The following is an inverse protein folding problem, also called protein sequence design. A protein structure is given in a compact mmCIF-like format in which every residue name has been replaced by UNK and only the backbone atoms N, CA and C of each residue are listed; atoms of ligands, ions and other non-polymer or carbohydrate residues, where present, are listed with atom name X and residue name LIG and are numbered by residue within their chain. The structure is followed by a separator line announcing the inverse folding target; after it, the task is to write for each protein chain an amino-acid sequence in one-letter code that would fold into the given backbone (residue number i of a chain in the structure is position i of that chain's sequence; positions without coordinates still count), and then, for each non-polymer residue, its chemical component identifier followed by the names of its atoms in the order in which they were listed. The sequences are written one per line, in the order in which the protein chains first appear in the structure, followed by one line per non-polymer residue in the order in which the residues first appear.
data_IF_221446457592
#
_entry.id   IF_221446457592
#
_cell.length_a   1.000
_cell.length_b   1.000
_cell.length_c   1.000
_cell.angle_alpha   90.00
_cell.angle_beta   90.00
_cell.angle_gamma   90.00
#
_symmetry.space_group_name_H-M   'P 1'
#
loop_
_entity.id
_entity.type
_entity.pdbx_description
1 polymer ?
#
# COMPACT_ATOMS: atom_id res chain seq x y z
N UNK A 1 -3.71 1.96 6.95
CA UNK A 1 -5.16 1.87 6.79
C UNK A 1 -5.34 0.02 7.23
N UNK A 2 -6.60 0.01 7.16
CA UNK A 2 -7.05 -1.88 7.51
C UNK A 2 -7.75 -2.06 6.17
N UNK A 3 -7.32 -2.04 5.09
CA UNK A 3 -8.05 -2.31 3.61
C UNK A 3 -9.01 -3.52 3.07
N UNK A 4 -8.16 -4.45 3.75
CA UNK A 4 -8.98 -5.98 3.78
C UNK A 4 -10.31 -6.01 4.49
N UNK A 5 -10.68 -5.09 5.62
CA UNK A 5 -11.82 -5.07 6.47
C UNK A 5 -12.73 -4.08 6.13
N UNK A 6 -13.87 -4.03 5.68
CA UNK A 6 -14.79 -2.75 5.36
C UNK A 6 -15.74 -2.92 6.13
N UNK A 7 -15.97 -4.12 7.03
CA UNK A 7 -17.19 -3.66 8.02
C UNK A 7 -16.35 -2.16 9.39
N UNK A 8 -15.15 -2.32 9.50
CA UNK A 8 -14.64 -1.06 10.41
C UNK A 8 -14.03 0.26 10.03
N UNK A 9 -13.56 0.14 8.67
CA UNK A 9 -13.48 1.06 7.79
C UNK A 9 -15.11 1.75 7.17
N UNK A 10 -15.79 1.04 6.66
CA UNK A 10 -17.07 1.83 5.93
C UNK A 10 -17.92 2.55 6.86
N UNK A 11 -18.48 2.74 8.06
CA UNK A 11 -19.27 3.22 8.33
C UNK A 11 -18.22 4.86 9.02
N UNK A 12 -17.18 4.59 9.16
CA UNK A 12 -16.65 5.72 10.12
C UNK A 12 -15.41 6.65 9.30
N UNK A 13 -15.45 5.56 7.76
CA UNK A 13 -14.66 6.26 6.88
C UNK A 13 -15.91 7.03 5.97
N UNK A 14 -16.78 6.56 5.95
CA UNK A 14 -17.91 7.11 5.32
C UNK A 14 -18.20 8.88 6.11
N UNK A 15 -18.31 8.52 7.81
CA UNK A 15 -19.02 9.69 7.89
C UNK A 15 -17.55 10.65 8.43
N UNK A 16 -16.25 10.23 8.55
CA UNK A 16 -15.28 10.65 8.12
C UNK A 16 -14.38 11.23 7.05
N UNK A 17 -14.54 10.68 6.45
CA UNK A 17 -14.51 11.40 4.78
C UNK A 17 -15.68 10.97 3.77
N UNK A 18 -16.61 11.20 3.56
CA UNK A 18 -17.94 10.96 2.75
C UNK A 18 -17.46 10.89 1.43
N UNK A 19 -16.75 11.40 1.00
CA UNK A 19 -15.79 10.85 -0.33
C UNK A 19 -15.00 10.42 -0.54
N UNK A 20 -14.77 9.36 0.68
CA UNK A 20 -13.11 8.39 0.87
C UNK A 20 -11.96 9.35 0.89
N UNK A 21 -10.89 8.60 0.85
CA UNK A 21 -9.39 9.31 1.02
C UNK A 21 -9.12 9.78 -0.13
N UNK A 22 -9.53 8.78 -1.37
CA UNK A 22 -9.07 9.42 -2.59
C UNK A 22 -9.57 10.59 -3.06
N UNK A 23 -10.89 11.36 -2.13
CA UNK A 23 -11.18 12.36 -2.83
C UNK A 23 -10.32 13.45 -3.22
N UNK A 24 -9.65 13.46 -1.28
CA UNK A 24 -8.88 14.86 -1.04
C UNK A 24 -7.68 14.58 -1.28
N UNK A 25 -7.25 13.81 -1.67
CA UNK A 25 -5.53 13.18 -2.54
C UNK A 25 -6.03 13.82 -4.20
N UNK A 26 -7.45 13.59 -4.86
CA UNK A 26 -7.38 14.21 -6.35
C UNK A 26 -7.63 15.44 -6.37
N UNK A 27 -8.14 16.39 -5.35
CA UNK A 27 -8.19 17.75 -4.97
C UNK A 27 -7.45 18.72 -5.31
N UNK A 28 -6.29 17.78 -5.01
CA UNK A 28 -4.77 18.14 -5.34
C UNK A 28 -3.98 18.31 -6.56
N UNK A 29 -4.93 17.52 -7.20
CA UNK A 29 -4.48 17.07 -9.13
C UNK A 29 -2.97 17.18 -9.03
N UNK A 30 -2.88 15.92 -8.28
CA UNK A 30 -1.51 15.44 -8.28
C UNK A 30 -1.23 14.60 -9.58
N UNK A 31 0.28 15.08 -10.18
CA UNK A 31 0.91 14.09 -11.33
C UNK A 31 1.36 12.84 -10.82
N UNK A 32 2.18 12.37 -9.68
CA UNK A 32 2.33 11.09 -8.59
C UNK A 32 1.52 11.29 -7.48
N UNK A 33 1.18 9.86 -7.56
CA UNK A 33 0.57 9.10 -6.54
C UNK A 33 1.68 8.14 -5.76
N UNK A 34 1.87 7.60 -4.80
CA UNK A 34 2.23 6.65 -4.38
C UNK A 34 1.38 6.09 -3.21
N UNK A 35 1.15 4.56 -3.44
CA UNK A 35 0.25 4.17 -2.82
C UNK A 35 1.29 2.88 -1.98
N UNK A 36 0.85 3.00 -0.77
CA UNK A 36 1.71 2.15 0.41
C UNK A 36 0.51 1.73 1.31
N UNK A 37 -0.24 0.39 1.27
CA UNK A 37 -0.62 -0.44 2.18
C UNK A 37 -0.68 -1.77 1.94
N UNK A 38 -1.41 -2.43 3.51
CA UNK A 38 -1.27 -3.66 3.27
C UNK A 38 -0.45 -4.39 4.08
N UNK A 39 0.16 -3.45 5.38
CA UNK A 39 0.54 -3.88 5.97
C UNK A 39 0.23 -3.76 7.43
N UNK A 40 -0.86 -3.31 7.62
CA UNK A 40 -1.69 -3.63 8.91
C UNK A 40 -2.77 -5.02 8.58
N UNK A 41 -2.95 -5.44 7.11
CA UNK A 41 -3.73 -6.26 6.70
C UNK A 41 -2.90 -7.63 7.06
N UNK A 42 -1.85 -7.68 7.50
CA UNK A 42 -1.21 -8.94 7.66
C UNK A 42 -1.32 -9.14 8.99
N UNK A 43 -1.99 -8.48 9.92
CA UNK A 43 -1.84 -8.80 11.07
C UNK A 43 -3.33 -9.88 11.44
N UNK A 44 -2.52 -11.21 11.16
CA UNK A 44 -4.18 -11.95 11.03
C UNK A 44 -4.58 -12.02 12.75
N UNK A 45 -3.71 -11.54 13.91
CA UNK A 45 -4.76 -11.25 15.00
C UNK A 45 -5.08 -10.09 15.25
N UNK A 46 -5.19 -9.29 14.95
CA UNK A 46 -5.66 -8.01 15.02
C UNK A 46 -7.43 -8.18 15.18
N UNK A 47 -8.22 -7.59 16.17
CA UNK A 47 -9.16 -7.67 16.38
C UNK A 47 -10.09 -7.12 14.94
N UNK A 48 -9.65 -6.00 14.22
CA UNK A 48 -10.34 -6.09 13.43
C UNK A 48 -10.14 -6.45 12.30
N UNK A 49 -9.75 -8.52 12.06
CA UNK A 49 -10.10 -9.04 11.39
C UNK A 49 -10.81 -10.76 12.23
N UNK A 50 -11.10 -10.54 13.09
CA UNK A 50 -11.51 -11.51 13.94
C UNK A 50 -12.62 -12.30 13.11
N UNK A 51 -12.47 -13.05 12.85
CA UNK A 51 -13.65 -14.31 12.52
C UNK A 51 -13.22 -14.24 10.96
N UNK A 52 -12.79 -13.74 10.13
CA UNK A 52 -12.29 -13.31 8.96
C UNK A 52 -11.25 -14.51 8.24
N UNK A 53 -11.49 -15.33 7.03
CA UNK A 53 -10.58 -16.11 6.74
C UNK A 53 -9.10 -14.85 6.06
N UNK A 54 -7.81 -15.83 5.61
CA UNK A 54 -7.03 -15.12 4.79
C UNK A 54 -8.20 -14.46 3.55
N UNK A 55 -8.35 -15.49 2.66
CA UNK A 55 -8.89 -15.12 1.38
C UNK A 55 -10.22 -14.30 1.34
N UNK A 56 -11.23 -14.75 2.09
CA UNK A 56 -11.97 -13.21 2.55
C UNK A 56 -11.24 -11.79 2.78
N UNK A 57 -9.89 -11.61 3.53
CA UNK A 57 -9.04 -10.50 3.78
C UNK A 57 -8.72 -10.09 2.18
N UNK A 58 -8.31 -10.92 2.01
CA UNK A 58 -7.34 -10.52 0.67
C UNK A 58 -8.43 -10.34 -0.70
N UNK A 59 -9.52 -10.98 -0.64
CA UNK A 59 -11.02 -10.85 -1.59
C UNK A 59 -11.17 -9.07 -0.96
N UNK A 60 -11.54 -8.31 0.21
CA UNK A 60 -11.73 -7.38 0.82
C UNK A 60 -10.87 -6.24 0.18
N UNK A 61 -9.35 -6.87 0.01
CA UNK A 61 -8.01 -5.74 0.03
C UNK A 61 -8.43 -5.92 -1.84
N UNK A 62 -8.25 -6.45 -2.82
CA UNK A 62 -8.79 -6.55 -4.29
C UNK A 62 -10.10 -5.88 -4.02
N UNK A 63 -11.25 -5.67 -3.84
CA UNK A 63 -12.26 -4.81 -4.44
C UNK A 63 -12.25 -3.87 -3.46
N UNK A 64 -11.34 -3.37 -3.01
CA UNK A 64 -11.07 -1.93 -2.11
C UNK A 64 -10.08 -1.41 -2.80
N UNK A 65 -9.25 -1.71 -3.51
CA UNK A 65 -7.85 -1.36 -4.47
C UNK A 65 -8.79 -1.29 -5.38
N UNK A 66 -9.45 -2.24 -6.17
CA UNK A 66 -10.19 -1.89 -7.91
C UNK A 66 -11.15 -0.68 -7.43
N UNK A 67 -11.79 -0.56 -6.52
CA UNK A 67 -12.69 0.59 -6.43
C UNK A 67 -11.77 2.20 -6.53
N UNK A 68 -10.99 2.02 -5.92
CA UNK A 68 -10.04 3.33 -5.64
C UNK A 68 -9.75 3.57 -7.19
N UNK A 69 -8.97 2.59 -7.60
CA UNK A 69 -8.00 2.40 -8.87
C UNK A 69 -9.14 2.76 -10.11
N UNK A 70 -10.21 2.40 -9.81
CA UNK A 70 -11.77 2.34 -11.19
C UNK A 70 -11.81 3.72 -10.93
N UNK A 71 -12.02 4.34 -9.78
CA UNK A 71 -12.82 5.74 -9.89
C UNK A 71 -11.38 6.59 -10.11
N UNK A 72 -9.78 6.62 -10.15
CA UNK A 72 -9.09 6.94 -10.74
C UNK A 72 -9.04 7.14 -11.93
N UNK A 73 -9.23 5.91 -13.07
CA UNK A 73 -9.12 6.38 -13.98
C UNK A 73 -10.47 5.95 -14.89
N UNK A 74 -11.62 5.87 -14.43
CA UNK A 74 -12.94 5.52 -14.60
C UNK A 74 -13.40 7.32 -15.36
N UNK A 75 -14.86 7.19 -15.92
CA UNK A 75 -15.34 8.18 -15.79
C UNK A 75 -16.92 8.40 -15.44
N UNK A 76 -16.94 6.93 -14.89
CA UNK A 76 -18.34 6.85 -14.44
C UNK A 76 -18.05 6.52 -12.67
N UNK A 77 -19.22 6.96 -11.84
CA UNK A 77 -19.40 6.87 -10.49
C UNK A 77 -19.09 5.38 -10.40
N UNK A 78 -18.91 4.92 -9.20
CA UNK A 78 -18.65 3.57 -8.50
C UNK A 78 -18.73 3.79 -7.12
N UNK A 79 -19.74 2.86 -6.78
CA UNK A 79 -20.73 2.63 -5.91
C UNK A 79 -21.41 4.03 -4.92
N UNK A 80 -21.73 4.78 -5.71
CA UNK A 80 -22.20 6.37 -5.38
C UNK A 80 -21.39 7.35 -5.12
N UNK A 81 -19.79 6.91 -5.33
CA UNK A 81 -18.40 7.37 -5.39
C UNK A 81 -18.37 8.17 -6.71
N UNK A 82 -17.62 10.01 -6.84
CA UNK A 82 -17.01 10.15 -7.94
C UNK A 82 -16.02 9.56 -8.42
N UNK A 83 -16.19 9.38 -10.03
CA UNK A 83 -14.99 9.38 -10.90
C UNK A 83 -13.99 10.40 -11.12
N UNK A 84 -12.57 10.33 -11.61
CA UNK A 84 -11.92 11.39 -11.86
C UNK A 84 -11.20 11.79 -12.97
N UNK A 85 -11.59 10.54 -13.99
CA UNK A 85 -11.19 10.60 -15.37
C UNK A 85 -9.26 10.39 -15.72
N UNK A 86 -8.93 10.03 -14.56
CA UNK A 86 -7.37 10.64 -14.79
C UNK A 86 -6.55 9.92 -15.63
N UNK A 87 -5.98 9.84 -17.04
CA UNK A 87 -5.13 9.20 -17.33
C UNK A 87 -3.90 8.73 -17.48
N UNK A 88 -2.85 7.55 -17.81
CA UNK A 88 -1.91 7.57 -17.47
C UNK A 88 -1.01 8.99 -17.92
N UNK A 89 -1.26 10.16 -18.89
CA UNK A 89 -0.56 11.16 -18.71
C UNK A 89 -0.85 12.01 -17.96
N UNK A 90 -2.03 12.31 -17.31
CA UNK A 90 -2.51 13.21 -16.44
C UNK A 90 -1.97 12.57 -14.51
N UNK A 91 -1.43 11.55 -14.46
CA UNK A 91 -1.53 10.66 -13.69
C UNK A 91 -0.48 9.68 -13.04
N UNK A 92 0.47 9.61 -12.83
CA UNK A 92 0.98 8.43 -12.48
C UNK A 92 1.21 7.50 -11.47
N UNK A 93 0.97 6.18 -11.50
CA UNK A 93 0.73 5.59 -9.95
C UNK A 93 1.27 4.88 -9.69
N UNK A 94 2.20 4.77 -8.19
CA UNK A 94 3.30 3.65 -7.83
C UNK A 94 2.42 3.10 -6.98
N UNK A 95 2.07 1.60 -6.54
CA UNK A 95 1.77 0.90 -5.73
C UNK A 95 2.58 0.08 -5.26
N UNK A 96 2.79 0.17 -3.68
CA UNK A 96 4.58 -0.37 -3.09
C UNK A 96 3.85 -1.31 -1.98
N UNK A 97 4.35 -2.56 -2.00
CA UNK A 97 4.22 -3.48 -1.33
C UNK A 97 5.48 -3.23 -0.08
N UNK A 98 5.26 -2.69 1.57
CA UNK A 98 6.61 -2.45 1.98
C UNK A 98 7.32 -3.49 3.25
N UNK A 99 8.11 -3.57 2.66
CA UNK A 99 9.12 -4.30 3.79
C UNK A 99 8.42 -4.22 5.20
N UNK A 100 8.78 -5.84 5.55
CA UNK A 100 8.27 -5.60 7.16
C UNK A 100 9.64 -6.44 7.73
N UNK A 101 9.61 -5.88 9.31
CA UNK A 101 10.74 -6.71 10.32
C UNK A 101 9.61 -7.75 10.84
N UNK A 102 10.62 -8.68 11.08
CA UNK A 102 10.03 -9.99 11.97
C UNK A 102 9.34 -9.45 13.07
N UNK A 103 8.47 -9.89 13.84
CA UNK A 103 8.00 -9.57 15.38
C UNK A 103 8.11 -10.81 16.11
N UNK A 104 9.31 -10.32 16.87
CA UNK A 104 9.19 -11.77 17.89
C UNK A 104 8.00 -11.53 18.64
N UNK A 105 7.17 -13.20 18.61
CA UNK A 105 6.50 -13.48 19.75
C UNK A 105 5.03 -13.19 19.35
N UNK A 106 4.16 -12.61 18.21
CA UNK A 106 2.75 -12.09 17.75
C UNK A 106 2.34 -13.07 17.28
N UNK A 107 3.39 -14.17 16.84
CA UNK A 107 2.81 -14.80 15.45
C UNK A 107 2.40 -14.38 13.94
N UNK A 108 2.80 -12.99 13.84
CA UNK A 108 2.16 -12.57 12.82
C UNK A 108 3.13 -12.91 11.76
N UNK A 109 2.13 -13.99 10.86
CA UNK A 109 3.04 -14.53 9.36
C UNK A 109 3.24 -13.64 8.46
N UNK A 110 3.63 -12.17 8.23
CA UNK A 110 3.73 -11.14 7.47
C UNK A 110 3.74 -11.76 5.93
N UNK A 111 4.96 -12.73 5.51
CA UNK A 111 5.21 -13.90 4.52
C UNK A 111 4.14 -14.34 3.66
N UNK A 112 2.89 -14.80 4.52
CA UNK A 112 2.00 -15.45 3.81
C UNK A 112 1.18 -14.23 3.56
N UNK A 113 0.41 -13.37 3.77
CA UNK A 113 -0.25 -12.46 3.68
C UNK A 113 0.49 -11.56 2.26
N UNK A 114 1.73 -11.07 2.38
CA UNK A 114 2.85 -10.92 1.03
C UNK A 114 2.76 -11.76 -0.26
N UNK A 115 3.02 -13.01 0.06
CA UNK A 115 3.12 -13.65 -1.33
C UNK A 115 1.78 -14.03 -1.53
N UNK A 116 0.31 -13.84 -1.37
CA UNK A 116 -0.65 -13.69 -1.70
C UNK A 116 -1.24 -12.67 -1.74
N UNK A 117 -1.06 -11.35 -1.39
CA UNK A 117 -1.52 -10.27 -1.92
C UNK A 117 -0.38 -9.89 -3.12
N UNK A 118 0.45 -10.02 -3.35
CA UNK A 118 1.39 -9.62 -4.45
C UNK A 118 1.11 -10.05 -5.76
N UNK A 119 0.27 -10.93 -6.23
CA UNK A 119 -0.18 -11.46 -7.47
C UNK A 119 -1.50 -10.09 -7.95
N UNK A 120 -2.29 -10.11 -6.46
CA UNK A 120 -3.60 -9.29 -6.85
C UNK A 120 -3.23 -7.93 -7.25
N UNK A 121 -2.07 -7.26 -6.16
CA UNK A 121 -1.37 -5.73 -6.91
C UNK A 121 -0.99 -5.73 -8.20
N UNK A 122 -0.11 -6.83 -8.32
CA UNK A 122 0.28 -6.81 -9.90
C UNK A 122 -0.63 -6.85 -11.00
N UNK A 123 -2.04 -7.61 -10.95
CA UNK A 123 -2.65 -8.10 -11.44
C UNK A 123 -3.51 -6.39 -11.98
N UNK A 124 -3.92 -5.76 -10.61
CA UNK A 124 -4.61 -4.18 -10.95
C UNK A 124 -3.35 -3.57 -11.34
N UNK A 125 -2.41 -3.65 -11.35
CA UNK A 125 -1.34 -2.97 -11.87
C UNK A 125 -1.28 -2.82 -13.05
N UNK A 126 -1.22 -3.86 -13.41
CA UNK A 126 -1.51 -4.13 -15.21
C UNK A 126 -2.82 -3.21 -15.81
N UNK A 127 -4.59 -4.16 -15.41
CA UNK A 127 -5.10 -3.72 -15.10
C UNK A 127 -5.55 -1.85 -15.35
N UNK A 128 -4.65 -1.23 -14.45
CA UNK A 128 -4.94 0.53 -14.33
C UNK A 128 -4.14 1.30 -14.82
N UNK A 129 -2.75 0.55 -15.49
CA UNK A 129 -2.23 1.05 -15.78
C UNK A 129 -0.96 1.69 -14.55
N UNK A 130 -0.70 1.20 -13.64
CA UNK A 130 0.25 1.67 -12.51
C UNK A 130 1.59 0.94 -12.74
N UNK A 131 2.37 1.58 -12.18
CA UNK A 131 3.63 0.95 -11.54
C UNK A 131 3.83 0.26 -10.43
N UNK A 132 4.07 -1.04 -10.05
CA UNK A 132 4.44 -1.50 -9.04
C UNK A 132 5.75 -1.61 -8.17
N UNK A 133 6.20 -1.37 -6.96
CA UNK A 133 6.98 -1.45 -6.15
C UNK A 133 7.42 -2.34 -5.25
N UNK A 134 7.80 -3.39 -4.88
CA UNK A 134 7.97 -4.50 -3.77
C UNK A 134 8.84 -4.25 -2.81
N UNK A 135 9.03 -3.43 -1.95
CA UNK A 135 10.14 -3.53 -0.79
C UNK A 135 10.55 -4.53 -0.38
N UNK A 136 9.42 -5.51 -0.12
CA UNK A 136 9.40 -6.48 0.83
C UNK A 136 11.37 -7.26 0.87
N UNK A 137 11.76 -7.64 2.18
CA UNK A 137 12.79 -8.28 2.29
C UNK A 137 13.23 -9.41 1.23
N UNK A 138 12.52 -9.75 0.83
CA UNK A 138 13.05 -11.12 -0.29
C UNK A 138 13.38 -10.25 -1.41
N UNK A 139 13.06 -8.87 -1.79
CA UNK A 139 13.33 -8.38 -3.32
C UNK A 139 14.92 -7.86 -2.72
N UNK A 140 15.24 -7.47 -1.88
CA UNK A 140 16.38 -6.96 -1.77
C UNK A 140 17.43 -7.05 -0.81
N UNK A 141 17.55 -8.75 -0.71
CA UNK A 141 18.46 -9.35 0.56
C UNK A 141 18.81 -9.35 2.17
N UNK A 142 17.42 -8.21 2.32
CA UNK A 142 16.99 -8.21 3.94
C UNK A 142 17.10 -9.37 4.64
N UNK A 143 16.92 -10.16 4.43
CA UNK A 143 17.19 -12.04 5.03
C UNK A 143 18.25 -11.66 6.53
N UNK A 144 19.10 -11.15 5.99
CA UNK A 144 20.18 -11.32 7.44
C UNK A 144 20.25 -9.90 8.04
N UNK A 145 19.58 -8.92 7.62
CA UNK A 145 19.47 -7.78 8.58
C UNK A 145 18.36 -8.05 9.81
N UNK A 146 19.21 -8.07 11.31
CA UNK A 146 18.75 -8.79 12.66
C UNK A 146 17.71 -7.53 12.76
N UNK A 147 16.49 -7.66 13.30
CA UNK A 147 15.64 -6.73 13.55
C UNK A 147 15.80 -5.41 14.07
N UNK A 148 17.22 -5.28 14.38
CA UNK A 148 17.77 -4.40 15.29
C UNK A 148 18.31 -3.43 14.36
N UNK A 149 18.76 -3.42 13.18
CA UNK A 149 19.22 -2.75 12.13
C UNK A 149 17.91 -2.27 11.48
N UNK A 150 17.00 -2.61 11.18
CA UNK A 150 15.69 -2.34 10.44
C UNK A 150 14.91 -1.33 11.46
N UNK A 151 14.73 -2.29 12.68
CA UNK A 151 13.37 -1.22 13.55
C UNK A 151 14.07 -0.21 14.07
N UNK A 152 13.13 1.35 14.51
CA UNK A 152 13.31 2.11 14.88
C UNK A 152 13.03 1.63 16.55
N UNK A 153 13.76 2.63 17.36
CA UNK A 153 14.09 2.45 18.38
C UNK A 153 13.31 3.96 19.19
N UNK A 154 12.87 3.68 20.63
CA UNK A 154 12.27 4.70 21.15
C UNK A 154 13.80 4.83 21.85
N UNK A 155 13.45 6.20 22.75
CA UNK A 155 14.66 6.73 23.73
C UNK A 155 15.13 6.00 24.46
N UNK A 156 14.30 4.17 25.16
CA UNK A 156 15.19 3.80 25.75
C UNK A 156 15.74 3.25 25.48
N UNK A 157 16.31 2.58 24.32
CA UNK A 157 17.38 1.78 22.95
C UNK A 157 15.74 0.61 23.22
N UNK A 158 14.66 0.48 23.27
CA UNK A 158 13.77 -0.20 23.22
C UNK A 158 13.16 -0.15 21.63
N UNK A 159 13.29 -0.90 21.12
CA UNK A 159 12.45 -1.35 19.53
C UNK A 159 10.78 -0.46 19.67
N UNK A 160 10.32 0.44 18.80
CA UNK A 160 9.04 1.28 18.47
C UNK A 160 7.91 0.20 18.14
N UNK A 161 8.25 -1.22 18.37
CA UNK A 161 7.72 -2.31 17.73
C UNK A 161 8.28 -2.48 16.62
N UNK A 162 9.21 -4.28 15.87
CA UNK A 162 9.98 -4.65 15.24
C UNK A 162 9.52 -4.52 13.47
N UNK A 163 8.66 -3.52 13.57
CA UNK A 163 7.62 -3.57 12.29
C UNK A 163 8.06 -1.76 11.39
N UNK A 164 8.41 -0.74 12.34
CA UNK A 164 8.67 0.62 11.45
C UNK A 164 10.30 0.37 11.10
N UNK A 165 10.56 0.94 9.84
CA UNK A 165 11.91 0.98 9.62
C UNK A 165 12.45 2.11 10.28
N UNK A 166 13.41 2.68 10.69
CA UNK A 166 14.55 3.33 10.86
C UNK A 166 15.18 4.85 10.51
N UNK A 167 15.51 5.36 10.00
CA UNK A 167 16.14 6.19 9.79
C UNK A 167 17.13 5.48 8.39
N UNK A 168 17.78 4.99 8.81
CA UNK A 168 18.59 4.42 7.32
C UNK A 168 17.91 3.65 6.93
N UNK A 169 16.93 2.75 7.46
CA UNK A 169 16.22 1.55 6.44
C UNK A 169 15.11 2.27 5.55
N UNK A 170 14.97 3.58 6.42
CA UNK A 170 14.06 4.23 5.50
C UNK A 170 14.70 5.32 4.39
N UNK A 171 16.10 5.44 4.55
CA UNK A 171 17.17 5.93 3.63
C UNK A 171 16.86 5.23 2.22
N UNK A 172 16.80 3.91 2.50
CA UNK A 172 17.56 2.62 1.43
C UNK A 172 16.34 2.65 0.44
N UNK A 173 15.07 2.66 1.67
CA UNK A 173 13.49 2.33 0.59
C UNK A 173 13.51 3.96 -0.33
N UNK A 174 13.82 5.00 0.24
CA UNK A 174 13.74 6.22 -1.01
C UNK A 174 14.61 6.14 -1.57
N UNK A 175 15.80 5.75 -1.72
CA UNK A 175 17.02 5.09 -2.72
C UNK A 175 16.37 4.83 -3.53
N UNK A 176 15.87 3.66 -3.69
CA UNK A 176 14.95 2.39 -4.11
C UNK A 176 13.89 3.40 -5.11
N UNK A 177 13.13 3.96 -4.26
CA UNK A 177 11.66 4.90 -4.60
C UNK A 177 12.75 5.92 -6.08
N UNK A 178 13.71 6.44 -5.53
CA UNK A 178 14.06 7.39 -6.78
C UNK A 178 14.34 6.69 -7.94
N UNK A 179 15.12 5.85 -7.57
CA UNK A 179 15.66 4.83 -9.42
C UNK A 179 13.89 4.57 -10.14
N UNK A 180 12.77 4.79 -9.38
CA UNK A 180 11.64 3.98 -9.84
C UNK A 180 10.98 5.03 -10.53
N UNK A 181 11.25 6.65 -9.75
CA UNK A 181 10.22 7.52 -9.97
C UNK A 181 10.60 8.07 -10.92
N UNK A 182 12.21 8.24 -11.80
CA UNK A 182 12.36 8.79 -12.99
C UNK A 182 12.19 8.03 -14.31
N UNK A 183 11.94 6.63 -14.11
CA UNK A 183 11.47 6.29 -15.40
C UNK A 183 9.90 6.65 -15.62
N UNK A 184 9.09 6.21 -14.25
CA UNK A 184 7.84 6.32 -14.12
C UNK A 184 7.05 7.67 -15.03
N UNK A 185 7.83 9.09 -13.71
CA UNK A 185 7.58 10.50 -14.54
C UNK A 185 8.16 10.68 -15.22
N UNK A 186 9.17 10.12 -16.51
CA UNK A 186 9.54 10.31 -17.31
C UNK A 186 8.83 9.96 -18.70
N UNK A 187 7.94 8.57 -18.58
CA UNK A 187 6.99 8.44 -19.70
C UNK A 187 5.73 9.26 -19.82
N UNK A 188 5.46 9.88 -18.55
CA UNK A 188 4.55 11.49 -18.96
C UNK A 188 5.01 12.75 -19.60
N UNK A 189 6.12 12.53 -20.13
CA UNK A 189 7.24 13.50 -20.82
C UNK A 189 6.87 13.12 -22.44
N UNK A 190 5.70 13.63 -22.64
CA UNK A 190 5.83 13.66 -24.10
C UNK A 190 6.97 14.28 -24.60
N UNK A 191 7.55 13.60 -25.67
CA UNK A 191 8.19 14.23 -26.84
C UNK A 191 7.13 14.54 -27.67
N UNK A 192 6.81 16.10 -27.62
CA UNK A 192 6.45 16.82 -28.97
C UNK A 192 6.80 16.38 -30.28
#
# INVERSE_FOLDING_TARGET
EWVGNPTYALPYYLQKYPNGFLQTSMEHNPDLLIIGWGMNDADKNHTKFAGLTLEQRLNLFKTNMEEGLKRIRGNTSVNGRPAYNKTVKDLAIIITLPTVGTVYNTGRTYVEWFQNVRPIIQELCRKYECAFADFTARTYAHNDMSIKTWSALNSDGVTYGSIHPNKYSMAQIMSQLQDLIYPVCMWNIDID
#
